data_IF_398754362752
#
_entry.id   IF_398754362752
#
_cell.length_a   1.000
_cell.length_b   1.000
_cell.length_c   1.000
_cell.angle_alpha   90.00
_cell.angle_beta   90.00
_cell.angle_gamma   90.00
#
_symmetry.space_group_name_H-M   'P 1'
#
loop_
_entity.id
_entity.type
_entity.pdbx_description
1 polymer ?
#
# COMPACT_ATOMS: atom_id res chain seq x y z
N UNK A 1 -16.86 -26.76 -13.21
CA UNK A 1 -15.89 -26.87 -14.80
C UNK A 1 -15.25 -28.08 -14.62
N UNK A 2 -15.00 -28.44 -16.42
CA UNK A 2 -14.17 -29.74 -16.32
C UNK A 2 -12.71 -29.53 -16.56
N UNK A 3 -12.48 -30.54 -16.03
CA UNK A 3 -10.58 -30.55 -16.07
C UNK A 3 -9.89 -29.99 -17.12
N UNK A 4 -10.39 -29.91 -18.40
CA UNK A 4 -9.65 -29.28 -19.69
C UNK A 4 -9.93 -27.32 -19.01
N UNK A 5 -11.29 -27.16 -18.13
CA UNK A 5 -11.75 -25.72 -17.96
C UNK A 5 -11.08 -24.95 -16.80
N UNK A 6 -10.45 -26.17 -15.99
CA UNK A 6 -9.68 -25.77 -14.84
C UNK A 6 -7.89 -25.01 -15.23
N UNK A 7 -7.40 -26.43 -16.04
CA UNK A 7 -6.56 -26.37 -17.04
C UNK A 7 -5.84 -24.88 -17.20
N UNK A 8 -7.16 -24.85 -18.83
CA UNK A 8 -7.10 -23.75 -19.08
C UNK A 8 -7.27 -22.24 -18.12
N UNK A 9 -7.67 -22.23 -17.35
CA UNK A 9 -8.35 -20.99 -16.47
C UNK A 9 -7.49 -20.66 -15.34
N UNK A 10 -6.86 -22.25 -14.96
CA UNK A 10 -5.87 -21.55 -13.70
C UNK A 10 -3.79 -21.36 -14.25
N UNK A 11 -4.19 -22.38 -15.44
CA UNK A 11 -2.68 -22.56 -15.89
C UNK A 11 -2.07 -24.02 -14.87
N UNK A 12 -2.94 -25.06 -14.76
CA UNK A 12 -2.61 -26.09 -13.96
C UNK A 12 -2.22 -27.14 -14.91
N UNK A 13 -1.18 -28.00 -14.82
CA UNK A 13 -1.58 -28.97 -16.14
C UNK A 13 -2.46 -30.41 -16.13
N UNK A 14 -2.74 -31.02 -17.14
CA UNK A 14 -3.91 -31.63 -16.54
C UNK A 14 -3.70 -32.90 -15.84
N UNK A 15 -2.02 -33.52 -15.79
CA UNK A 15 -1.38 -34.56 -15.00
C UNK A 15 -1.84 -34.29 -13.93
N UNK A 16 -1.20 -33.04 -13.55
CA UNK A 16 -1.27 -32.69 -11.59
C UNK A 16 -3.03 -32.60 -11.38
N UNK A 17 -3.79 -32.23 -12.57
CA UNK A 17 -5.44 -32.52 -12.03
C UNK A 17 -6.30 -33.99 -11.48
N UNK A 18 -5.05 -34.50 -12.88
CA UNK A 18 -5.82 -36.19 -12.26
C UNK A 18 -4.87 -36.58 -10.98
N UNK A 19 -3.99 -36.22 -10.79
CA UNK A 19 -3.29 -36.57 -9.60
C UNK A 19 -4.58 -36.29 -8.58
N UNK A 20 -4.98 -34.82 -8.33
CA UNK A 20 -5.62 -34.27 -7.19
C UNK A 20 -6.79 -34.74 -7.25
N UNK A 21 -7.27 -35.56 -8.45
CA UNK A 21 -9.11 -36.15 -8.52
C UNK A 21 -8.82 -37.94 -7.44
N UNK A 22 -7.87 -37.94 -7.27
CA UNK A 22 -7.65 -39.19 -6.13
C UNK A 22 -7.74 -38.91 -4.72
N UNK A 23 -8.81 -39.83 -4.59
CA UNK A 23 -9.58 -39.17 -2.82
C UNK A 23 -8.40 -39.50 -1.66
N UNK A 24 -7.12 -39.70 -1.82
CA UNK A 24 -6.06 -39.91 -0.77
C UNK A 24 -5.10 -38.48 -1.26
N UNK A 25 -5.58 -38.25 -2.44
CA UNK A 25 -4.67 -36.72 -2.12
C UNK A 25 -5.24 -35.52 -1.41
N UNK A 26 -3.90 -34.96 -1.16
CA UNK A 26 -3.98 -33.57 0.09
C UNK A 26 -4.70 -32.50 -0.58
N UNK A 27 -4.86 -32.22 -1.77
CA UNK A 27 -5.17 -31.49 -2.90
C UNK A 27 -6.82 -32.08 -3.16
N UNK A 28 -7.39 -33.23 -3.02
CA UNK A 28 -8.78 -33.57 -3.52
C UNK A 28 -9.64 -32.57 -3.38
N UNK A 29 -10.32 -32.39 -1.86
CA UNK A 29 -10.53 -31.22 -1.57
C UNK A 29 -10.86 -29.92 -2.10
N UNK A 30 -9.42 -29.43 -2.68
CA UNK A 30 -9.46 -28.16 -3.83
C UNK A 30 -10.34 -28.58 -5.26
N UNK A 31 -9.63 -30.19 -5.75
CA UNK A 31 -9.99 -30.54 -6.74
C UNK A 31 -11.68 -30.15 -7.24
N UNK A 32 -11.97 -31.09 -5.86
CA UNK A 32 -13.53 -30.79 -5.70
C UNK A 32 -14.47 -29.51 -5.86
N UNK A 33 -13.70 -28.52 -5.11
CA UNK A 33 -14.05 -27.36 -4.90
C UNK A 33 -14.12 -26.38 -6.48
N UNK A 34 -12.90 -26.69 -6.97
CA UNK A 34 -12.83 -26.12 -8.51
C UNK A 34 -13.67 -27.08 -9.46
N UNK A 35 -13.95 -28.03 -9.30
CA UNK A 35 -15.10 -28.90 -10.51
C UNK A 35 -16.40 -28.22 -10.19
N UNK A 36 -16.64 -27.97 -8.86
CA UNK A 36 -18.20 -27.27 -8.33
C UNK A 36 -18.18 -25.65 -8.89
N UNK A 37 -17.74 -25.16 -8.83
CA UNK A 37 -17.47 -23.64 -9.37
C UNK A 37 -17.67 -23.84 -11.00
N UNK A 38 -18.78 -22.72 -11.10
CA UNK A 38 -19.04 -22.48 -12.42
C UNK A 38 -17.69 -21.73 -12.91
N UNK A 39 -17.69 -21.79 -14.47
CA UNK A 39 -16.69 -21.06 -15.29
C UNK A 39 -17.27 -19.75 -15.44
N UNK A 40 -18.24 -18.86 -15.10
CA UNK A 40 -18.09 -17.70 -15.38
C UNK A 40 -17.99 -17.04 -14.11
N UNK A 41 -18.49 -17.57 -12.63
CA UNK A 41 -17.83 -17.34 -11.53
C UNK A 41 -16.44 -17.14 -11.39
N UNK A 42 -15.48 -18.43 -11.56
CA UNK A 42 -13.79 -18.51 -11.67
C UNK A 42 -13.95 -17.39 -12.65
N UNK A 43 -14.08 -17.12 -13.88
CA UNK A 43 -13.60 -15.95 -14.33
C UNK A 43 -13.35 -14.63 -14.36
N UNK A 44 -14.66 -14.57 -13.58
CA UNK A 44 -14.97 -13.19 -12.81
C UNK A 44 -13.98 -12.87 -11.98
N UNK A 45 -13.76 -13.87 -10.84
CA UNK A 45 -12.92 -13.77 -9.89
C UNK A 45 -11.70 -13.46 -10.80
N UNK A 46 -10.91 -14.36 -11.33
CA UNK A 46 -9.30 -14.43 -11.73
C UNK A 46 -9.28 -12.81 -12.76
N UNK A 47 -10.26 -12.88 -13.46
CA UNK A 47 -10.81 -11.39 -14.13
C UNK A 47 -10.16 -10.30 -13.31
N UNK A 48 -11.69 -10.10 -12.10
CA UNK A 48 -11.31 -9.12 -11.04
C UNK A 48 -10.03 -8.98 -10.46
N UNK A 49 -9.11 -10.21 -10.01
CA UNK A 49 -7.74 -10.20 -9.72
C UNK A 49 -6.79 -9.54 -10.58
N UNK A 50 -7.14 -10.25 -11.74
CA UNK A 50 -6.37 -9.81 -12.97
C UNK A 50 -5.88 -8.08 -13.34
N UNK A 51 -6.90 -7.34 -13.02
CA UNK A 51 -7.38 -5.71 -13.59
C UNK A 51 -7.30 -5.20 -11.96
N UNK A 52 -7.35 -6.02 -10.89
CA UNK A 52 -6.76 -5.01 -9.62
C UNK A 52 -5.44 -4.93 -9.79
N UNK A 53 -4.71 -3.76 -10.03
CA UNK A 53 -3.46 -3.51 -9.65
C UNK A 53 -3.36 -3.00 -8.53
N UNK A 54 -2.15 -3.87 -8.08
CA UNK A 54 -1.59 -3.27 -6.85
C UNK A 54 -1.73 -2.14 -6.40
N UNK A 55 -1.71 -1.15 -6.92
CA UNK A 55 -1.56 0.43 -6.58
C UNK A 55 -3.49 0.51 -6.63
N UNK A 56 -4.10 0.17 -7.50
CA UNK A 56 -5.64 0.42 -7.09
C UNK A 56 -5.90 -0.07 -5.25
N UNK A 57 -5.54 -1.51 -5.23
CA UNK A 57 -5.80 -2.15 -4.39
C UNK A 57 -5.26 -1.19 -2.75
N UNK A 58 -3.87 -0.77 -3.02
CA UNK A 58 -3.77 0.20 -1.65
C UNK A 58 -4.20 1.60 -1.56
N UNK A 59 -4.39 1.90 -2.24
CA UNK A 59 -5.41 3.08 -2.54
C UNK A 59 -6.94 2.82 -2.26
N UNK A 60 -7.18 1.92 -2.11
CA UNK A 60 -8.33 1.94 -2.38
C UNK A 60 -9.11 0.59 -0.92
N UNK A 61 -7.36 0.07 -0.15
CA UNK A 61 -7.77 -0.34 1.36
C UNK A 61 -8.34 0.33 2.29
N UNK A 62 -9.35 -0.22 2.55
CA UNK A 62 -10.09 0.19 4.08
C UNK A 62 -11.10 1.10 3.20
N UNK A 63 -11.75 1.19 2.23
CA UNK A 63 -12.84 2.20 1.52
C UNK A 63 -13.96 1.94 1.47
N UNK A 64 -14.83 2.12 1.82
CA UNK A 64 -16.37 1.65 1.32
C UNK A 64 -16.67 1.41 -0.06
N UNK A 65 -17.13 0.75 -1.01
CA UNK A 65 -17.37 0.50 -2.22
C UNK A 65 -17.66 2.00 -3.01
N UNK A 66 -18.74 2.62 -2.67
CA UNK A 66 -19.17 4.05 -2.92
C UNK A 66 -18.13 5.23 -3.08
N UNK A 67 -17.06 5.08 -2.42
CA UNK A 67 -15.91 6.11 -2.10
C UNK A 67 -14.66 5.59 -2.72
N UNK A 68 -14.73 4.25 -2.99
CA UNK A 68 -13.52 3.97 -3.92
C UNK A 68 -12.63 5.12 -5.11
N UNK A 69 -11.50 5.29 -4.63
CA UNK A 69 -10.84 5.50 -5.87
C UNK A 69 -10.86 4.81 -7.67
N UNK A 70 -11.49 5.26 -8.54
CA UNK A 70 -11.39 5.09 -9.94
C UNK A 70 -10.28 5.10 -10.32
N UNK A 71 -10.23 4.39 -11.64
CA UNK A 71 -8.17 4.73 -12.17
C UNK A 71 -8.20 6.04 -12.87
N UNK A 72 -9.61 6.65 -13.45
CA UNK A 72 -10.00 7.51 -13.92
C UNK A 72 -9.29 8.98 -12.88
N UNK A 73 -9.59 8.86 -11.40
CA UNK A 73 -9.54 9.53 -10.53
C UNK A 73 -7.94 9.71 -9.96
N UNK A 74 -7.53 8.68 -9.81
CA UNK A 74 -6.05 8.62 -9.91
C UNK A 74 -5.01 8.98 -10.67
N UNK A 75 -5.61 8.26 -11.75
CA UNK A 75 -4.71 9.16 -13.37
C UNK A 75 -5.04 10.48 -13.76
N UNK A 76 -6.06 11.11 -13.32
CA UNK A 76 -6.37 12.71 -13.00
C UNK A 76 -5.27 13.28 -11.75
N UNK A 77 -4.98 12.65 -10.41
CA UNK A 77 -4.24 13.21 -9.67
C UNK A 77 -3.43 12.99 -10.23
N UNK A 78 -2.44 11.68 -10.58
CA UNK A 78 -1.07 12.02 -10.95
C UNK A 78 -0.89 12.79 -12.49
N UNK A 79 -1.37 13.25 -13.10
CA UNK A 79 -1.46 14.29 -13.94
C UNK A 79 -1.06 15.30 -13.40
N UNK A 80 -1.49 16.14 -12.23
CA UNK A 80 -1.33 17.26 -11.52
C UNK A 80 -0.19 17.32 -11.42
N UNK A 81 0.46 18.58 -11.38
CA UNK A 81 1.78 18.93 -10.97
C UNK A 81 2.09 19.66 -9.76
N UNK A 82 1.61 20.74 -9.58
CA UNK A 82 1.13 21.14 -8.00
C UNK A 82 0.15 20.30 -7.21
N UNK A 83 0.97 20.42 -6.02
CA UNK A 83 0.01 19.57 -4.97
C UNK A 83 -1.07 21.06 -4.07
N UNK A 84 -0.33 22.23 -4.35
CA UNK A 84 -1.54 23.42 -3.12
C UNK A 84 -2.20 23.61 -3.94
N UNK A 85 -3.03 22.99 -5.24
CA UNK A 85 -4.22 23.46 -5.84
C UNK A 85 -4.76 21.63 -5.95
N UNK A 86 -3.89 20.72 -5.59
CA UNK A 86 -4.94 19.43 -5.05
C UNK A 86 -6.12 19.69 -4.52
N UNK A 87 -7.01 18.82 -4.67
CA UNK A 87 -8.50 18.93 -3.90
C UNK A 87 -7.84 18.12 -2.68
N UNK A 88 -8.81 17.83 -1.90
CA UNK A 88 -8.76 17.26 -0.42
C UNK A 88 -8.69 15.61 -0.78
N UNK A 89 -9.52 15.24 -1.99
CA UNK A 89 -9.37 13.89 -2.07
C UNK A 89 -8.13 13.39 -3.22
N UNK A 90 -7.40 14.21 -3.97
CA UNK A 90 -6.44 13.86 -4.39
C UNK A 90 -5.38 13.87 -3.16
N UNK A 91 -5.16 14.81 -2.27
CA UNK A 91 -4.38 15.03 -1.45
C UNK A 91 -4.00 13.35 -0.85
N UNK A 92 -5.03 12.96 -0.29
CA UNK A 92 -5.22 11.40 0.27
C UNK A 92 -4.71 10.83 -0.99
N UNK A 93 -4.93 10.87 -1.85
CA UNK A 93 -4.35 9.79 -2.88
C UNK A 93 -2.43 9.75 -2.86
N UNK A 94 -2.33 10.95 -2.91
CA UNK A 94 -0.84 11.28 -2.74
C UNK A 94 -0.45 10.70 -1.31
N UNK A 95 -0.97 10.94 -0.46
CA UNK A 95 -0.77 10.55 1.31
C UNK A 95 -0.30 8.88 1.09
N UNK A 96 -1.71 8.17 1.04
CA UNK A 96 -1.20 7.18 1.13
C UNK A 96 -0.21 6.40 -0.02
N UNK A 97 -0.28 6.90 -1.08
CA UNK A 97 0.67 6.35 -2.19
C UNK A 97 2.38 6.66 -1.47
N UNK A 98 2.15 7.67 -0.93
CA UNK A 98 3.72 7.92 -1.14
C UNK A 98 3.91 7.48 0.70
N UNK A 99 3.06 7.20 1.29
CA UNK A 99 3.12 6.32 2.62
C UNK A 99 3.50 4.81 2.63
N UNK A 100 2.40 4.15 1.79
CA UNK A 100 2.57 2.89 1.77
C UNK A 100 2.91 1.91 0.43
N UNK A 101 3.57 2.79 -1.05
CA UNK A 101 4.05 2.50 -2.04
C UNK A 101 5.46 2.15 -2.01
N UNK A 102 5.76 1.46 -2.84
CA UNK A 102 7.22 1.57 -3.23
C UNK A 102 7.71 1.81 -4.22
N UNK A 103 9.05 1.69 -4.92
CA UNK A 103 9.74 1.82 -6.14
C UNK A 103 9.26 1.28 -7.29
N UNK A 104 8.94 -0.09 -7.23
CA UNK A 104 7.94 -0.56 -7.87
C UNK A 104 6.43 -0.27 -8.40
N UNK A 105 5.89 -0.02 -7.29
CA UNK A 105 4.44 0.64 -7.41
C UNK A 105 4.70 1.85 -8.07
N UNK A 106 5.86 3.04 -7.85
CA UNK A 106 5.93 4.06 -8.76
C UNK A 106 6.35 3.16 -10.25
N UNK A 107 7.16 2.34 -10.92
CA UNK A 107 7.13 2.20 -12.25
C UNK A 107 5.98 1.66 -12.63
N UNK A 108 5.07 0.76 -11.79
CA UNK A 108 3.65 0.45 -12.49
C UNK A 108 2.63 1.31 -12.42
N UNK A 109 2.59 2.31 -11.67
CA UNK A 109 1.90 3.91 -11.65
C UNK A 109 2.15 4.15 -12.86
N UNK A 110 3.34 4.19 -13.73
CA UNK A 110 4.04 5.36 -14.63
C UNK A 110 3.40 4.50 -15.76
N UNK A 111 3.62 3.16 -16.12
CA UNK A 111 3.24 2.13 -16.87
C UNK A 111 1.63 1.99 -17.31
N UNK A 112 0.92 1.96 -16.21
CA UNK A 112 -0.64 1.80 -15.98
C UNK A 112 -1.32 2.98 -16.53
N UNK A 113 -0.92 3.81 -16.25
CA UNK A 113 -1.69 5.32 -15.87
C UNK A 113 -0.77 5.73 -16.82
N UNK A 114 -0.14 5.65 -17.44
CA UNK A 114 1.03 6.61 -18.67
C UNK A 114 1.22 8.29 -18.16
N UNK A 115 1.17 8.37 -16.67
CA UNK A 115 1.52 9.43 -16.01
C UNK A 115 3.16 9.87 -16.16
N UNK A 116 3.80 11.02 -15.64
CA UNK A 116 5.21 11.71 -16.10
C UNK A 116 5.63 11.42 -14.37
N UNK A 117 6.60 10.42 -14.02
CA UNK A 117 7.61 10.61 -13.41
C UNK A 117 7.72 11.79 -13.30
N UNK A 118 8.14 13.04 -13.62
CA UNK A 118 8.37 14.37 -13.71
C UNK A 118 7.32 15.13 -12.33
N UNK A 119 6.30 14.61 -12.68
CA UNK A 119 4.91 15.56 -12.83
C UNK A 119 4.91 15.09 -11.17
N UNK A 120 4.75 13.58 -10.98
CA UNK A 120 4.86 13.17 -9.57
C UNK A 120 5.89 13.56 -8.85
N UNK A 121 6.90 13.41 -9.29
CA UNK A 121 8.12 14.02 -8.55
C UNK A 121 8.07 15.55 -8.15
N UNK A 122 7.43 16.40 -8.45
CA UNK A 122 7.01 17.91 -8.20
C UNK A 122 5.77 17.89 -7.46
N UNK A 123 5.24 16.80 -7.30
CA UNK A 123 3.72 17.05 -6.19
C UNK A 123 4.42 16.52 -5.06
N UNK A 124 5.78 15.75 -5.63
CA UNK A 124 5.90 14.77 -3.98
C UNK A 124 7.10 15.81 -3.40
N UNK A 125 7.49 17.10 -3.85
CA UNK A 125 8.55 17.99 -3.64
C UNK A 125 7.71 18.45 -2.46
N UNK A 126 6.69 19.06 -3.06
CA UNK A 126 5.00 19.80 -1.81
C UNK A 126 4.32 19.00 -1.14
N UNK A 127 4.43 17.55 -1.03
CA UNK A 127 4.05 17.41 0.22
C UNK A 127 4.50 17.18 1.41
N UNK A 128 3.01 17.34 2.68
CA UNK A 128 4.00 17.10 4.10
C UNK A 128 4.10 15.98 4.42
N UNK A 129 3.66 15.28 3.76
CA UNK A 129 4.45 13.72 3.96
C UNK A 129 5.73 13.51 3.95
N UNK A 130 6.37 14.38 3.28
CA UNK A 130 8.23 14.69 3.13
C UNK A 130 8.93 14.48 4.23
N UNK A 131 8.19 15.31 5.06
CA UNK A 131 9.47 15.52 6.64
C UNK A 131 9.36 14.21 7.39
N UNK A 132 8.43 12.70 6.96
CA UNK A 132 8.41 11.88 7.35
C UNK A 132 9.88 10.83 6.76
N UNK A 133 11.12 10.05 8.19
CA UNK A 133 12.13 10.09 7.64
C UNK A 133 12.05 8.78 6.74
N UNK A 134 10.83 8.17 7.23
CA UNK A 134 10.67 6.62 6.42
C UNK A 134 10.57 6.83 4.84
N UNK A 135 9.14 8.04 4.98
CA UNK A 135 8.78 8.42 2.90
C UNK A 135 9.84 8.91 2.21
N UNK A 136 10.93 10.41 3.32
CA UNK A 136 11.66 10.80 2.28
C UNK A 136 12.99 9.56 2.25
N UNK A 137 13.46 9.30 3.08
CA UNK A 137 14.65 7.94 2.91
C UNK A 137 13.94 7.41 1.29
N UNK A 138 12.81 6.88 1.46
CA UNK A 138 12.59 5.98 0.11
C UNK A 138 12.54 6.92 -0.97
N UNK A 139 11.90 8.03 -0.88
CA UNK A 139 11.25 9.05 -2.35
C UNK A 139 12.34 9.68 -2.07
N UNK A 140 13.40 10.71 -1.61
CA UNK A 140 14.00 11.54 -1.80
C UNK A 140 15.30 10.81 -2.70
N UNK A 141 15.64 9.10 -2.31
CA UNK A 141 16.42 8.65 -2.91
C UNK A 141 16.28 8.37 -4.29
N UNK A 142 14.42 8.09 -4.44
CA UNK A 142 13.98 7.30 -5.97
C UNK A 142 13.98 8.54 -6.85
N UNK A 143 13.68 10.06 -6.36
CA UNK A 143 13.63 11.14 -7.21
C UNK A 143 14.74 12.16 -7.10
N UNK A 144 15.90 11.45 -6.55
CA UNK A 144 17.36 12.10 -6.62
C UNK A 144 17.51 13.49 -6.30
N UNK A 145 16.33 14.07 -5.20
CA UNK A 145 16.53 15.20 -4.23
C UNK A 145 17.52 15.12 -3.09
N UNK A 146 18.54 16.45 -4.06
CA UNK A 146 19.46 16.63 -2.85
C UNK A 146 18.93 17.40 -1.68
N UNK A 147 19.17 17.02 -0.61
CA UNK A 147 18.51 17.25 0.23
C UNK A 147 19.54 18.97 1.53
N UNK A 148 20.09 19.57 0.13
CA UNK A 148 20.46 21.46 0.81
C UNK A 148 19.84 21.91 1.75
N UNK A 149 18.27 21.90 1.39
CA UNK A 149 17.13 22.62 1.77
C UNK A 149 16.83 21.68 3.13
N UNK A 150 16.78 20.93 3.68
CA UNK A 150 16.28 20.18 4.80
C UNK A 150 17.06 20.37 6.41
N UNK A 151 18.85 20.58 6.12
CA UNK A 151 19.60 20.94 7.12
C UNK A 151 18.67 21.94 8.14
N UNK A 152 18.09 22.84 7.63
CA UNK A 152 17.56 23.90 8.64
C UNK A 152 16.88 23.65 9.46
N UNK A 153 15.87 21.84 9.48
CA UNK A 153 15.16 21.96 10.41
C UNK A 153 15.37 20.56 11.64
N UNK A 154 16.80 20.27 11.50
CA UNK A 154 17.00 19.21 11.90
C UNK A 154 18.30 19.56 13.01
N UNK A 155 18.64 20.80 13.22
CA UNK A 155 18.81 21.62 14.65
C UNK A 155 17.76 22.20 15.69
N UNK A 156 17.57 21.26 16.70
CA UNK A 156 16.56 21.46 18.08
C UNK A 156 15.23 20.72 18.32
N UNK A 157 15.22 19.47 18.15
CA UNK A 157 14.71 18.36 18.71
C UNK A 157 15.52 17.21 19.22
N UNK A 158 16.64 17.85 20.31
CA UNK A 158 17.47 16.56 21.07
C UNK A 158 16.96 17.34 22.67
N UNK A 159 15.62 17.59 23.21
CA UNK A 159 15.59 17.02 24.34
C UNK A 159 14.66 16.06 24.34
N UNK A 160 16.10 15.12 24.82
CA UNK A 160 15.88 13.50 26.00
C UNK A 160 14.73 14.27 27.17
N UNK A 161 13.96 13.73 26.69
CA UNK A 161 12.99 13.75 27.76
C UNK A 161 13.22 12.78 28.91
N UNK A 162 14.27 12.80 29.83
CA UNK A 162 14.73 11.77 30.98
C UNK A 162 13.49 11.10 31.39
N UNK A 163 13.36 10.11 30.89
CA UNK A 163 12.41 9.05 31.64
C UNK A 163 12.78 9.11 32.96
N UNK A 164 13.93 9.26 33.49
CA UNK A 164 14.03 9.30 35.11
C UNK A 164 13.71 10.25 35.56
N UNK A 165 12.91 11.45 35.73
CA UNK A 165 12.42 12.57 35.85
C UNK A 165 10.88 12.35 36.46
N UNK A 166 10.07 11.56 35.69
CA UNK A 166 8.92 11.65 36.18
C UNK A 166 8.84 10.23 36.93
N UNK A 167 9.26 9.25 36.74
CA UNK A 167 9.95 8.27 38.30
C UNK A 167 9.77 8.52 39.56
N UNK A 168 10.81 9.50 39.47
CA UNK A 168 11.41 10.42 41.06
C UNK A 168 10.28 10.90 41.97
N UNK A 169 9.35 11.55 40.43
CA UNK A 169 8.17 12.62 41.14
C UNK A 169 6.83 11.49 42.13
N UNK A 170 7.01 9.80 41.54
CA UNK A 170 5.88 9.47 41.85
C UNK A 170 6.41 8.88 42.87
N UNK A 171 7.75 8.21 42.59
CA UNK A 171 8.53 7.36 44.44
C UNK A 171 8.81 8.25 45.68
N UNK A 172 8.63 9.22 45.64
CA UNK A 172 8.94 10.62 46.65
C UNK A 172 7.67 10.89 47.48
N UNK A 173 6.55 10.55 46.79
CA UNK A 173 5.14 10.79 47.24
C UNK A 173 4.95 9.06 47.74
N UNK A 174 5.28 8.53 48.48
CA UNK A 174 5.28 7.13 49.54
C UNK A 174 5.83 7.29 50.57
N UNK A 175 7.09 7.88 50.83
CA UNK A 175 8.07 7.80 52.03
C UNK A 175 6.93 8.97 53.01
N UNK A 176 6.49 10.01 52.46
CA UNK A 176 5.90 10.93 53.41
C UNK A 176 4.69 10.44 54.19
N UNK A 177 4.01 9.23 53.98
CA UNK A 177 2.50 9.29 54.35
C UNK A 177 3.03 7.74 55.46
N UNK A 178 3.99 7.98 55.99
CA UNK A 178 4.06 6.70 56.98
C UNK A 178 5.16 6.92 58.33
N UNK A 179 4.68 8.04 58.90
CA UNK A 179 5.13 8.52 60.02
C UNK A 179 4.08 9.69 60.59
N UNK A 180 2.67 8.78 61.03
CA UNK A 180 2.09 9.41 62.02
C UNK A 180 1.52 8.79 62.34
#
# INVERSE_FOLDING_TARGET
>A
MTKSEISDTLDIPLTTLYDWEKEGHPKNKLYRHLSNISKSVANRTIKKKKDTHRILHILNRNITDKHKYTREEIKIAFTKKDYKLATQREKIIYSRFFKECDKEDLNDLVETFHVSKRDIKLVYTDIPERAFPGVAKVWDRRFRINDKVNKVANVSTSKKTDRTEFAKKYLNKKSTSASV
#
